data_IF_338560375320
#
_entry.id   IF_338560375320
#
_cell.length_a   1.000
_cell.length_b   1.000
_cell.length_c   1.000
_cell.angle_alpha   90.00
_cell.angle_beta   90.00
_cell.angle_gamma   90.00
#
_symmetry.space_group_name_H-M   'P 1'
#
loop_
_entity.id
_entity.type
_entity.pdbx_description
1 polymer ?
#
# COMPACT_ATOMS: atom_id res chain seq x y z
N UNK A 1 17.16 13.84 -17.23
CA UNK A 1 16.61 13.09 -15.97
C UNK A 1 17.62 12.99 -15.50
N UNK A 2 17.88 13.12 -14.16
CA UNK A 2 19.89 13.04 -13.28
C UNK A 2 19.38 11.04 -12.65
N UNK A 3 20.26 10.50 -13.23
CA UNK A 3 20.31 8.92 -13.11
C UNK A 3 20.48 8.82 -11.43
N UNK A 4 19.32 8.56 -10.81
CA UNK A 4 19.42 8.44 -9.60
C UNK A 4 20.43 7.35 -8.56
N UNK A 5 20.83 6.65 -9.51
CA UNK A 5 22.15 5.84 -9.17
C UNK A 5 23.54 6.75 -9.19
N UNK A 6 23.74 8.26 -9.49
CA UNK A 6 24.53 8.51 -9.61
C UNK A 6 24.61 9.72 -7.95
N UNK A 7 23.40 9.96 -8.43
CA UNK A 7 23.23 10.83 -7.08
C UNK A 7 23.44 10.16 -5.80
N UNK A 8 22.71 8.59 -5.72
CA UNK A 8 22.85 8.32 -3.94
C UNK A 8 24.31 7.96 -3.89
N UNK A 9 25.34 7.59 -5.21
CA UNK A 9 26.80 7.63 -4.96
C UNK A 9 27.89 8.76 -4.66
N UNK A 10 26.68 10.04 -5.53
CA UNK A 10 27.62 11.31 -5.02
C UNK A 10 27.41 11.70 -3.23
N UNK A 11 26.00 11.38 -2.73
CA UNK A 11 25.46 12.09 -1.10
C UNK A 11 25.49 10.30 -0.36
N UNK A 12 26.03 9.47 -0.66
CA UNK A 12 26.24 8.31 0.20
C UNK A 12 27.45 9.25 1.28
N UNK A 13 27.50 8.30 2.43
CA UNK A 13 28.44 8.76 3.71
C UNK A 13 29.31 8.11 3.15
N UNK A 14 30.86 8.25 3.18
CA UNK A 14 32.06 6.55 2.22
C UNK A 14 31.94 5.47 3.53
N UNK A 15 31.77 6.01 4.88
CA UNK A 15 31.93 4.82 5.88
C UNK A 15 30.47 3.75 5.67
N UNK A 16 29.43 4.73 5.43
CA UNK A 16 28.26 3.47 5.28
C UNK A 16 27.74 3.19 4.26
N UNK A 17 28.82 3.44 3.01
CA UNK A 17 28.43 2.97 1.90
C UNK A 17 27.93 1.46 1.87
N UNK A 18 28.66 0.33 2.68
CA UNK A 18 27.91 -0.84 2.54
C UNK A 18 26.86 -1.10 2.92
N UNK A 19 26.21 -0.32 3.66
CA UNK A 19 24.44 -0.39 4.13
C UNK A 19 23.40 0.11 3.67
N UNK A 20 24.09 1.10 2.50
CA UNK A 20 23.30 1.75 1.54
C UNK A 20 22.39 0.78 0.99
N UNK A 21 21.27 1.34 -0.03
CA UNK A 21 20.49 0.24 -0.85
C UNK A 21 21.65 -0.24 -2.09
N UNK A 22 21.63 -1.61 -2.17
CA UNK A 22 22.21 -1.02 -3.97
C UNK A 22 21.45 -1.19 -4.90
N UNK A 23 21.06 0.01 -5.18
CA UNK A 23 20.98 0.53 -6.43
C UNK A 23 20.91 0.05 -7.82
N UNK A 24 22.10 -0.14 -8.22
CA UNK A 24 22.53 -0.66 -9.31
C UNK A 24 22.29 -2.12 -9.71
N UNK A 25 22.37 -2.77 -8.77
CA UNK A 25 22.54 -4.13 -9.18
C UNK A 25 21.25 -4.42 -9.04
N UNK A 26 20.27 -3.54 -8.19
CA UNK A 26 18.62 -4.12 -8.40
C UNK A 26 18.04 -3.89 -9.83
N UNK A 27 18.57 -2.55 -10.52
CA UNK A 27 18.39 -1.93 -11.75
C UNK A 27 18.88 -2.85 -12.68
N UNK A 28 20.19 -3.97 -12.23
CA UNK A 28 20.68 -4.91 -13.43
C UNK A 28 19.82 -5.93 -13.23
N UNK A 29 18.92 -6.73 -11.89
CA UNK A 29 18.44 -7.60 -12.08
C UNK A 29 16.67 -7.47 -12.43
N UNK A 30 16.06 -6.06 -12.56
CA UNK A 30 15.04 -6.09 -13.12
C UNK A 30 15.07 -6.26 -14.55
N UNK A 31 16.62 -5.88 -15.41
CA UNK A 31 16.77 -5.90 -16.54
C UNK A 31 16.66 -7.52 -17.18
N UNK A 32 17.71 -8.65 -16.31
CA UNK A 32 18.00 -9.40 -16.61
C UNK A 32 16.43 -10.50 -16.32
N UNK A 33 15.92 -10.01 -15.55
CA UNK A 33 14.59 -10.55 -15.75
C UNK A 33 13.51 -10.17 -16.80
N UNK A 34 13.30 -9.46 -16.77
CA UNK A 34 12.72 -8.85 -18.35
C UNK A 34 13.29 -9.68 -19.73
N UNK A 35 14.21 -9.79 -19.59
CA UNK A 35 14.57 -10.47 -20.77
C UNK A 35 14.98 -12.01 -20.70
N UNK A 36 14.88 -12.74 -19.76
CA UNK A 36 15.00 -14.27 -18.96
C UNK A 36 12.96 -14.30 -19.52
N UNK A 37 12.09 -13.22 -18.80
CA UNK A 37 10.68 -13.51 -19.19
C UNK A 37 10.69 -13.49 -20.91
N UNK A 38 10.98 -12.72 -21.12
CA UNK A 38 11.13 -12.76 -22.94
C UNK A 38 11.32 -13.91 -23.60
N UNK A 39 12.62 -14.53 -23.09
CA UNK A 39 12.86 -15.72 -23.66
C UNK A 39 12.85 -17.04 -23.08
N UNK A 40 11.51 -16.83 -22.21
CA UNK A 40 10.53 -18.16 -21.71
C UNK A 40 11.83 -18.84 -20.57
N UNK A 41 12.23 -18.41 -20.24
CA UNK A 41 13.43 -19.48 -19.26
C UNK A 41 13.24 -19.31 -18.48
N UNK A 42 11.74 -18.49 -17.56
CA UNK A 42 11.76 -18.09 -16.57
C UNK A 42 10.33 -17.70 -16.05
N UNK A 43 9.42 -18.78 -15.00
CA UNK A 43 8.06 -17.91 -14.51
C UNK A 43 8.24 -16.78 -14.10
N UNK A 44 6.93 -15.82 -14.68
CA UNK A 44 7.11 -14.95 -14.00
C UNK A 44 6.75 -14.99 -12.19
N UNK A 45 6.57 -15.82 -11.80
CA UNK A 45 6.45 -16.09 -10.37
C UNK A 45 7.55 -16.79 -9.40
N UNK A 46 8.45 -16.26 -9.90
CA UNK A 46 9.80 -16.93 -9.68
C UNK A 46 10.79 -16.01 -9.55
N UNK A 47 10.64 -14.52 -10.41
CA UNK A 47 11.22 -13.53 -10.50
C UNK A 47 10.57 -12.55 -9.62
N UNK A 48 9.47 -12.47 -9.35
CA UNK A 48 8.62 -11.56 -8.04
C UNK A 48 9.31 -12.31 -7.12
N UNK A 49 8.88 -13.24 -6.51
CA UNK A 49 9.85 -14.05 -5.24
C UNK A 49 11.42 -13.75 -5.00
N UNK A 50 12.14 -13.81 -5.87
CA UNK A 50 13.58 -13.75 -5.70
C UNK A 50 13.89 -12.28 -5.94
N UNK A 51 13.10 -11.35 -6.69
CA UNK A 51 13.24 -10.05 -5.96
C UNK A 51 12.40 -9.42 -4.54
N UNK A 52 11.24 -10.55 -4.20
CA UNK A 52 10.94 -9.49 -3.09
C UNK A 52 11.92 -10.16 -1.85
N UNK A 53 12.77 -11.37 -2.32
CA UNK A 53 13.97 -11.86 -1.47
C UNK A 53 15.29 -10.77 -1.19
N UNK A 54 15.06 -10.32 -2.83
CA UNK A 54 16.66 -9.74 -2.58
C UNK A 54 16.39 -7.99 -1.93
N UNK A 55 15.06 -7.28 -2.29
CA UNK A 55 14.69 -6.22 -1.41
C UNK A 55 14.32 -6.39 0.10
N UNK A 56 13.82 -7.52 0.67
CA UNK A 56 13.46 -7.75 1.63
C UNK A 56 14.93 -7.76 2.77
N UNK A 57 15.97 -8.12 2.11
CA UNK A 57 18.03 -8.41 2.85
C UNK A 57 18.17 -7.50 2.81
N UNK A 58 18.01 -6.23 1.70
CA UNK A 58 18.87 -5.03 1.47
C UNK A 58 17.44 -3.86 2.21
N UNK A 59 16.54 -4.34 2.68
CA UNK A 59 15.91 -3.61 3.85
C UNK A 59 16.49 -3.90 5.32
N UNK A 60 16.48 -5.31 5.54
CA UNK A 60 17.13 -5.91 6.37
C UNK A 60 18.45 -4.88 6.94
N UNK A 61 19.26 -5.37 6.16
CA UNK A 61 20.66 -4.42 5.98
C UNK A 61 20.61 -3.30 6.81
N UNK A 62 19.81 -2.45 5.66
CA UNK A 62 19.53 -1.20 6.15
C UNK A 62 18.75 -0.47 7.37
N UNK A 63 17.86 -1.48 8.17
CA UNK A 63 17.19 -1.74 9.36
C UNK A 63 17.86 -1.66 10.28
N UNK A 64 18.89 -2.69 10.21
CA UNK A 64 19.83 -3.41 11.79
C UNK A 64 21.15 -2.45 11.60
N UNK A 65 21.63 -2.05 10.57
CA UNK A 65 22.34 -0.67 10.48
C UNK A 65 21.67 0.56 11.19
N UNK A 66 21.04 1.05 10.72
CA UNK A 66 19.75 2.36 11.40
C UNK A 66 19.99 2.26 13.36
N UNK A 67 19.26 0.85 13.44
CA UNK A 67 18.76 0.17 14.92
C UNK A 67 20.35 1.12 15.89
N UNK A 68 21.65 0.13 14.98
CA UNK A 68 22.93 -0.06 15.98
C UNK A 68 23.05 1.56 15.97
N UNK A 69 23.13 2.40 14.58
CA UNK A 69 23.44 3.50 14.62
C UNK A 69 22.45 4.65 15.92
N UNK A 70 20.95 4.06 15.98
CA UNK A 70 20.06 4.84 17.20
C UNK A 70 20.86 4.27 18.27
N UNK A 71 21.10 2.57 19.02
CA UNK A 71 21.68 2.02 19.57
C UNK A 71 22.47 3.38 20.06
N UNK A 72 23.71 3.74 19.32
CA UNK A 72 25.21 4.54 19.74
C UNK A 72 24.72 5.61 19.89
N UNK A 73 23.83 6.41 19.44
CA UNK A 73 23.51 7.61 19.81
C UNK A 73 22.42 7.59 21.09
N UNK A 74 21.49 6.52 21.53
CA UNK A 74 21.25 6.49 22.88
C UNK A 74 21.87 6.98 24.14
N UNK A 75 23.37 5.88 23.95
CA UNK A 75 24.20 5.57 24.75
C UNK A 75 24.78 6.85 24.90
N UNK A 76 25.55 7.66 23.81
CA UNK A 76 26.01 8.81 24.10
C UNK A 76 24.78 10.20 24.57
N UNK A 77 23.58 9.78 24.19
CA UNK A 77 22.79 11.01 25.32
C UNK A 77 22.61 10.07 26.59
N UNK A 78 22.84 9.31 27.24
CA UNK A 78 22.63 8.91 28.29
C UNK A 78 23.79 8.95 29.09
N UNK A 79 25.11 8.89 28.24
CA UNK A 79 26.51 9.85 29.61
C UNK A 79 26.62 10.87 29.21
N UNK A 80 25.75 11.81 28.22
CA UNK A 80 25.50 13.16 28.46
C UNK A 80 24.59 13.67 29.61
N UNK A 81 23.94 13.05 30.02
CA UNK A 81 22.63 13.15 30.94
C UNK A 81 23.23 13.21 32.15
N UNK A 82 24.14 11.93 32.37
CA UNK A 82 24.93 11.82 33.69
C UNK A 82 25.93 13.64 34.02
N UNK A 83 26.95 13.34 32.70
CA UNK A 83 27.13 14.86 32.87
C UNK A 83 26.49 16.17 33.06
N UNK A 84 25.40 16.41 32.50
CA UNK A 84 24.38 17.07 32.23
C UNK A 84 23.58 17.17 34.48
N UNK A 85 23.50 16.22 34.90
CA UNK A 85 23.07 16.13 36.44
C UNK A 85 24.35 16.44 37.02
N UNK A 86 25.28 16.21 36.60
CA UNK A 86 26.71 17.03 37.63
C UNK A 86 26.85 17.81 37.29
N UNK A 87 26.67 19.15 36.45
CA UNK A 87 26.71 20.37 35.86
C UNK A 87 26.07 21.37 36.94
N UNK A 88 24.62 20.34 36.62
CA UNK A 88 23.64 21.18 37.59
C UNK A 88 23.60 21.41 38.89
N UNK A 89 24.24 20.24 39.78
CA UNK A 89 25.01 20.55 40.82
C UNK A 89 26.62 21.10 41.54
N UNK A 90 27.05 21.75 40.07
CA UNK A 90 27.92 22.98 40.11
C UNK A 90 28.26 23.68 39.00
N UNK A 91 27.22 24.87 38.87
CA UNK A 91 27.18 25.55 37.45
C UNK A 91 28.47 26.22 36.98
N UNK A 92 29.14 25.41 36.17
CA UNK A 92 30.47 26.02 35.75
C UNK A 92 29.97 26.38 34.11
N UNK A 93 30.23 27.54 33.60
CA UNK A 93 30.17 28.07 32.66
C UNK A 93 30.78 27.64 31.22
N UNK A 94 32.15 27.28 31.80
CA UNK A 94 32.64 26.17 30.23
C UNK A 94 32.56 24.97 30.49
N UNK A 95 31.81 24.53 31.52
CA UNK A 95 31.43 22.89 31.78
C UNK A 95 29.96 22.97 30.55
N UNK A 96 29.10 23.87 30.80
CA UNK A 96 27.94 24.31 29.98
C UNK A 96 27.84 24.12 28.40
N UNK A 97 28.98 24.79 28.33
CA UNK A 97 29.26 25.39 26.98
C UNK A 97 29.85 23.69 25.94
N UNK A 98 30.77 23.27 26.63
CA UNK A 98 31.26 22.00 26.47
C UNK A 98 30.24 21.08 26.26
N UNK A 99 29.51 20.99 27.15
CA UNK A 99 28.08 19.69 27.22
C UNK A 99 27.07 20.77 26.06
N UNK A 100 26.89 21.43 25.77
CA UNK A 100 26.19 22.41 24.50
C UNK A 100 26.79 21.58 23.69
N UNK A 101 27.95 21.90 23.30
CA UNK A 101 28.79 21.46 22.11
C UNK A 101 28.63 19.90 22.01
N UNK A 102 28.36 19.29 22.90
CA UNK A 102 28.37 17.42 23.05
C UNK A 102 27.13 16.98 22.16
N UNK A 103 25.60 17.55 22.77
CA UNK A 103 24.47 17.56 22.54
C UNK A 103 24.43 17.77 20.42
N UNK A 104 25.28 18.94 20.49
CA UNK A 104 25.00 19.57 19.29
C UNK A 104 25.83 18.58 17.95
N UNK A 105 27.11 17.91 18.55
CA UNK A 105 27.45 17.08 17.99
C UNK A 105 26.53 15.43 17.80
N UNK A 106 26.02 15.33 18.66
CA UNK A 106 25.43 14.14 18.53
C UNK A 106 23.49 14.52 17.57
N UNK A 107 23.47 15.73 17.49
CA UNK A 107 22.66 16.57 16.68
C UNK A 107 23.10 16.44 15.33
N UNK A 108 24.25 16.45 15.29
CA UNK A 108 24.82 16.45 13.64
C UNK A 108 24.68 15.26 12.95
N UNK A 109 25.34 14.16 13.98
CA UNK A 109 25.35 12.89 13.61
C UNK A 109 23.64 12.04 13.57
N UNK A 110 23.02 12.32 14.44
CA UNK A 110 21.22 12.53 13.93
C UNK A 110 21.12 12.91 12.54
N UNK A 111 21.48 14.16 12.35
CA UNK A 111 20.91 14.66 10.97
C UNK A 111 21.64 13.47 9.37
N UNK A 112 23.09 12.96 9.85
CA UNK A 112 23.58 12.01 9.06
C UNK A 112 22.70 10.75 9.05
N UNK A 113 22.40 10.36 10.22
CA UNK A 113 21.68 9.30 10.28
C UNK A 113 20.03 9.00 9.42
N UNK A 114 19.24 10.33 9.68
CA UNK A 114 18.40 10.51 9.00
C UNK A 114 18.54 10.88 7.41
N UNK A 115 19.52 11.59 6.79
CA UNK A 115 19.75 11.45 5.30
C UNK A 115 20.25 10.00 4.62
N UNK A 116 21.04 9.40 5.93
CA UNK A 116 20.93 8.18 5.58
C UNK A 116 19.13 7.34 5.20
N UNK A 117 18.55 7.35 6.17
CA UNK A 117 17.33 6.62 6.07
C UNK A 117 16.46 7.34 4.89
N UNK A 118 16.39 8.88 4.96
CA UNK A 118 15.88 9.22 3.41
C UNK A 118 16.60 8.50 2.46
N UNK A 119 17.90 8.55 1.92
CA UNK A 119 18.26 8.12 0.79
C UNK A 119 18.12 6.40 0.41
N UNK A 120 17.79 5.86 1.55
CA UNK A 120 17.25 4.73 1.18
C UNK A 120 16.00 4.45 1.04
N UNK A 121 14.89 4.92 1.42
CA UNK A 121 13.75 5.02 1.53
C UNK A 121 13.45 5.50 -0.06
N UNK A 122 14.02 6.56 -0.45
CA UNK A 122 14.13 7.08 -1.87
C UNK A 122 14.30 6.31 -3.04
N UNK A 123 15.43 5.27 -2.43
CA UNK A 123 16.14 3.98 -3.63
C UNK A 123 15.06 3.21 -3.70
N UNK A 124 14.35 2.62 -2.73
CA UNK A 124 13.11 1.55 -2.45
C UNK A 124 12.00 2.00 -3.10
N UNK A 125 11.90 2.99 -3.01
CA UNK A 125 10.37 3.55 -3.66
C UNK A 125 10.75 3.65 -5.36
N UNK A 126 12.17 3.68 -5.39
CA UNK A 126 12.06 4.41 -6.95
C UNK A 126 12.10 2.92 -7.44
N UNK A 127 12.63 1.79 -7.00
CA UNK A 127 13.26 0.62 -7.33
C UNK A 127 12.10 -0.26 -7.51
N UNK A 128 11.01 -0.16 -6.63
CA UNK A 128 9.76 -0.76 -6.79
C UNK A 128 8.69 -0.31 -7.88
N UNK A 129 8.93 1.39 -8.15
CA UNK A 129 8.09 2.18 -9.02
C UNK A 129 8.66 1.47 -10.36
N UNK A 130 10.07 0.88 -10.66
CA UNK A 130 11.22 0.60 -11.70
C UNK A 130 10.52 -0.81 -12.13
N UNK A 131 10.26 -1.69 -10.94
CA UNK A 131 9.69 -2.95 -11.20
C UNK A 131 8.09 -2.82 -11.88
N UNK A 132 7.15 -2.46 -11.32
CA UNK A 132 5.96 -2.13 -11.46
C UNK A 132 6.03 -1.42 -13.60
N UNK A 133 7.02 -0.37 -13.19
CA UNK A 133 6.58 0.39 -14.87
C UNK A 133 6.98 -1.14 -15.88
N UNK A 134 8.25 -1.71 -15.35
CA UNK A 134 8.77 -2.97 -16.04
C UNK A 134 8.23 -3.78 -16.96
N UNK A 135 7.47 -4.80 -15.58
CA UNK A 135 6.29 -5.73 -15.52
C UNK A 135 5.07 -5.71 -16.14
N UNK A 136 4.20 -4.62 -15.43
CA UNK A 136 2.64 -3.92 -15.33
C UNK A 136 2.03 -4.47 -14.17
N UNK A 137 2.73 -5.52 -13.28
CA UNK A 137 2.25 -5.73 -11.72
C UNK A 137 1.96 -4.82 -11.44
N UNK A 138 1.25 -4.87 -10.44
CA UNK A 138 0.91 -3.88 -9.19
C UNK A 138 1.71 -4.84 -7.78
N UNK A 139 2.93 -4.97 -8.03
CA UNK A 139 4.37 -5.52 -7.38
C UNK A 139 4.20 -4.70 -6.11
N UNK A 140 4.68 -3.08 -6.17
CA UNK A 140 4.81 -2.54 -4.60
C UNK A 140 3.40 -2.25 -3.83
N UNK A 141 2.42 -2.45 -4.85
CA UNK A 141 1.12 -2.44 -3.33
C UNK A 141 1.37 -3.92 -3.04
N UNK A 142 1.68 -4.99 -3.83
CA UNK A 142 1.16 -6.35 -3.34
C UNK A 142 2.62 -6.51 -1.78
N UNK A 143 3.81 -5.91 -2.28
CA UNK A 143 5.02 -6.37 -1.46
C UNK A 143 5.11 -5.48 -0.03
N UNK A 144 4.12 -4.33 -0.53
CA UNK A 144 4.16 -3.72 0.93
C UNK A 144 2.68 -3.81 1.69
N UNK A 145 1.83 -4.39 0.69
CA UNK A 145 0.72 -5.15 1.90
C UNK A 145 0.80 -6.02 2.56
N UNK A 146 1.92 -7.11 2.32
CA UNK A 146 2.26 -7.95 2.97
C UNK A 146 3.33 -7.93 3.67
N UNK A 147 3.94 -6.91 3.81
CA UNK A 147 5.04 -6.26 4.94
C UNK A 147 4.73 -4.88 5.64
N UNK A 148 3.78 -4.54 5.60
CA UNK A 148 2.89 -3.58 6.02
C UNK A 148 2.70 -3.89 7.74
N UNK A 149 1.91 -5.23 7.93
CA UNK A 149 1.42 -5.61 9.00
C UNK A 149 1.50 -6.74 9.19
N UNK A 150 3.07 -7.75 8.93
CA UNK A 150 3.88 -8.26 9.54
C UNK A 150 4.30 -7.97 10.94
N UNK A 151 4.23 -8.78 12.08
CA UNK A 151 4.83 -8.18 13.35
C UNK A 151 6.44 -8.02 13.58
N UNK A 152 6.76 -9.33 12.44
CA UNK A 152 8.22 -9.02 12.10
C UNK A 152 9.18 -8.31 11.21
N UNK A 153 7.95 -7.59 10.45
CA UNK A 153 8.55 -6.73 8.85
C UNK A 153 9.47 -5.58 9.20
N UNK A 154 10.61 -5.48 8.90
CA UNK A 154 11.83 -4.61 8.74
C UNK A 154 11.20 -3.60 8.10
N UNK A 155 10.46 -3.43 7.48
CA UNK A 155 9.93 -2.21 6.62
C UNK A 155 9.19 -1.45 7.46
N UNK A 156 8.64 -1.36 8.66
CA UNK A 156 7.90 -0.87 9.11
C UNK A 156 9.11 0.28 9.80
N UNK A 157 9.98 -0.03 10.15
CA UNK A 157 11.05 0.49 11.20
C UNK A 157 11.87 1.87 10.27
N UNK A 158 11.80 1.03 9.31
CA UNK A 158 11.89 2.57 7.92
C UNK A 158 11.17 3.40 7.57
N UNK A 159 9.91 3.15 7.79
CA UNK A 159 8.79 3.79 7.34
C UNK A 159 8.18 4.63 8.74
N UNK A 160 8.34 4.47 9.97
CA UNK A 160 7.74 4.79 11.05
C UNK A 160 8.77 5.77 12.22
N UNK A 161 10.24 5.67 11.57
CA UNK A 161 11.48 6.13 12.15
C UNK A 161 11.04 5.98 13.50
N UNK A 162 10.92 4.67 13.79
CA UNK A 162 10.70 4.44 15.71
C UNK A 162 11.82 4.51 16.28
N UNK A 163 11.71 5.73 17.38
CA UNK A 163 13.32 5.81 18.12
C UNK A 163 13.76 7.06 17.69
N UNK A 164 13.45 7.49 16.17
CA UNK A 164 14.22 8.92 16.39
C UNK A 164 13.31 9.75 16.62
N UNK A 165 12.33 10.08 17.12
CA UNK A 165 11.48 11.25 17.81
C UNK A 165 11.89 10.90 19.02
N UNK A 166 12.07 10.07 19.91
CA UNK A 166 12.91 9.96 21.39
C UNK A 166 13.86 10.43 21.21
N UNK A 167 15.32 10.68 20.49
CA UNK A 167 16.62 11.26 19.94
C UNK A 167 16.03 12.25 19.86
N UNK A 168 15.58 12.90 19.05
CA UNK A 168 15.19 14.34 18.42
C UNK A 168 15.05 14.87 20.11
N UNK A 169 13.56 14.80 20.07
CA UNK A 169 13.27 14.96 21.87
C UNK A 169 14.12 15.16 22.59
N UNK A 170 14.90 14.53 23.29
CA UNK A 170 16.20 14.32 23.97
C UNK A 170 17.00 15.37 24.27
N UNK A 171 17.34 15.67 22.79
CA UNK A 171 18.16 16.66 21.94
C UNK A 171 17.90 18.06 22.13
N UNK A 172 16.82 18.18 21.69
CA UNK A 172 15.99 19.48 21.81
C UNK A 172 15.27 19.52 23.02
N UNK A 173 14.84 18.83 23.62
CA UNK A 173 14.93 19.57 25.41
C UNK A 173 16.43 19.86 26.29
N UNK A 174 17.23 19.20 25.95
CA UNK A 174 18.64 19.37 26.87
C UNK A 174 18.95 20.55 26.11
N UNK A 175 19.04 20.69 25.06
CA UNK A 175 19.92 21.98 24.46
C UNK A 175 18.88 22.88 24.81
N UNK A 176 17.56 22.77 25.04
CA UNK A 176 16.52 24.26 25.41
C UNK A 176 16.57 24.80 26.72
N UNK A 177 17.05 23.41 27.88
CA UNK A 177 17.28 23.35 29.35
C UNK A 177 18.15 24.40 29.00
N UNK A 178 19.80 24.00 28.39
CA UNK A 178 21.15 24.84 28.95
C UNK A 178 21.03 26.04 28.29
N UNK A 179 20.35 26.12 27.57
CA UNK A 179 19.55 27.70 27.05
C UNK A 179 19.22 28.60 27.99
N UNK A 180 18.11 28.23 28.62
CA UNK A 180 17.61 28.91 29.85
C UNK A 180 18.90 29.46 30.84
N UNK A 181 19.19 28.00 31.75
CA UNK A 181 20.67 28.24 32.40
C UNK A 181 21.50 29.66 31.70
N UNK A 182 21.94 29.49 30.67
CA UNK A 182 22.43 30.80 30.39
C UNK A 182 22.00 32.42 30.65
N UNK A 183 20.86 32.40 30.70
CA UNK A 183 20.19 33.58 30.90
C UNK A 183 20.18 34.12 32.25
N UNK A 184 20.81 33.73 32.81
CA UNK A 184 21.00 33.83 34.59
C UNK A 184 22.50 34.63 34.43
N UNK A 185 23.26 35.33 34.02
CA UNK A 185 24.00 35.71 33.90
C UNK A 185 24.35 37.32 34.10
N UNK A 186 24.51 37.83 35.54
CA UNK A 186 25.08 38.63 36.36
C UNK A 186 25.13 40.31 35.05
N UNK A 187 24.94 40.88 34.21
CA UNK A 187 24.43 41.83 33.49
C UNK A 187 23.76 41.39 32.43
N UNK A 188 22.47 42.88 32.28
CA UNK A 188 21.75 43.36 31.17
C UNK A 188 22.14 43.40 30.34
N UNK A 189 23.79 44.15 30.25
CA UNK A 189 24.09 44.60 29.10
C UNK A 189 25.06 43.54 28.31
N UNK A 190 25.44 42.45 28.69
CA UNK A 190 26.79 41.49 28.09
C UNK A 190 25.66 39.92 27.45
N UNK A 191 24.37 39.98 26.91
CA UNK A 191 24.13 39.15 26.16
C UNK A 191 23.93 39.52 24.50
N UNK A 192 24.89 38.27 24.42
CA UNK A 192 24.89 38.44 22.80
C UNK A 192 23.80 37.74 22.31
N UNK A 193 22.76 38.16 21.44
CA UNK A 193 21.45 38.12 20.84
C UNK A 193 21.11 36.61 20.24
N UNK A 194 21.35 35.42 21.19
CA UNK A 194 21.58 33.82 21.22
C UNK A 194 19.77 33.86 20.18
N UNK A 195 20.29 32.62 19.22
CA UNK A 195 19.13 33.11 18.61
C UNK A 195 18.03 31.76 19.59
N UNK A 196 16.75 32.62 19.42
CA UNK A 196 15.24 31.90 20.19
C UNK A 196 15.54 30.51 19.70
N UNK A 197 16.04 29.78 18.91
CA UNK A 197 16.55 27.90 18.65
C UNK A 197 17.98 27.70 18.11
N UNK A 198 18.56 26.55 18.27
CA UNK A 198 19.20 26.27 17.88
C UNK A 198 19.61 25.64 16.79
N UNK A 199 20.48 26.24 15.77
CA UNK A 199 20.56 26.02 14.75
C UNK A 199 20.42 24.34 14.19
N UNK A 200 21.07 23.78 14.97
CA UNK A 200 20.92 22.36 14.98
C UNK A 200 19.46 21.40 15.39
N UNK A 201 18.96 22.32 15.89
CA UNK A 201 17.16 21.69 15.88
C UNK A 201 16.74 21.93 15.23
N UNK A 202 16.60 23.16 14.21
CA UNK A 202 16.26 23.58 13.45
C UNK A 202 16.68 22.79 11.86
N UNK A 203 17.75 22.53 11.80
CA UNK A 203 18.42 21.80 10.31
C UNK A 203 17.47 20.03 10.74
N UNK A 204 17.57 19.45 12.02
CA UNK A 204 17.02 18.49 12.55
C UNK A 204 15.56 18.24 12.18
N UNK A 205 14.48 19.43 12.95
CA UNK A 205 13.37 19.11 12.17
C UNK A 205 13.22 19.40 10.94
N UNK A 206 13.78 20.28 10.18
CA UNK A 206 14.23 19.91 8.40
C UNK A 206 14.22 18.74 7.73
N UNK A 207 15.35 17.75 8.30
CA UNK A 207 15.50 16.89 7.83
C UNK A 207 14.73 15.45 8.28
N UNK A 208 13.51 15.56 9.73
CA UNK A 208 12.68 14.53 9.97
C UNK A 208 11.27 15.07 8.43
N UNK A 209 11.02 16.17 8.44
CA UNK A 209 9.89 16.97 7.41
C UNK A 209 10.09 16.13 5.80
N UNK A 210 11.43 16.56 5.84
CA UNK A 210 11.95 16.15 4.53
C UNK A 210 12.12 14.42 4.48
N UNK A 211 11.97 13.66 5.37
CA UNK A 211 12.51 11.90 5.30
C UNK A 211 10.45 11.91 5.29
N UNK A 212 9.82 12.28 6.15
CA UNK A 212 8.46 12.03 6.52
C UNK A 212 7.60 11.97 5.03
N UNK A 213 8.14 13.19 4.29
CA UNK A 213 7.54 13.41 3.00
C UNK A 213 8.06 12.15 1.69
N UNK A 214 9.31 11.97 2.24
CA UNK A 214 9.97 10.77 1.31
C UNK A 214 9.80 9.34 1.62
N UNK A 215 8.59 9.01 2.56
CA UNK A 215 8.33 8.16 2.92
C UNK A 215 7.00 8.21 2.81
N UNK A 216 6.33 9.10 2.77
CA UNK A 216 4.61 9.25 2.19
C UNK A 216 4.24 8.68 1.15
N UNK A 217 4.47 8.11 0.23
CA UNK A 217 4.35 7.03 -1.42
C UNK A 217 4.44 5.99 -0.54
N UNK A 218 5.17 5.05 0.56
CA UNK A 218 4.83 4.09 1.37
C UNK A 218 4.05 4.10 2.07
N UNK A 219 4.10 5.00 3.16
CA UNK A 219 2.83 4.91 3.45
C UNK A 219 1.27 5.00 3.37
N UNK A 220 1.57 6.06 2.31
CA UNK A 220 0.20 5.70 1.63
C UNK A 220 -0.17 4.45 0.78
N UNK A 221 0.74 4.03 0.29
CA UNK A 221 1.18 2.24 -0.10
C UNK A 221 0.42 1.70 1.04
N UNK A 222 1.07 1.80 1.79
CA UNK A 222 0.59 0.61 3.18
C UNK A 222 -0.91 1.15 3.72
N UNK A 223 -1.11 2.55 3.84
CA UNK A 223 -2.24 2.72 4.15
C UNK A 223 -3.92 2.14 3.25
N UNK A 224 -3.50 2.52 2.01
CA UNK A 224 -4.24 1.89 0.83
C UNK A 224 -4.29 0.20 0.72
N UNK A 225 -3.45 -0.27 1.07
CA UNK A 225 -2.97 -1.73 1.56
C UNK A 225 -4.07 -2.08 2.56
N UNK A 226 -4.18 -1.23 3.70
CA UNK A 226 -4.89 -1.51 5.10
C UNK A 226 -6.33 -1.24 5.10
N UNK A 227 -6.69 -0.27 4.00
CA UNK A 227 -7.99 -0.14 3.59
C UNK A 227 -8.65 -1.14 2.81
N UNK A 228 -7.93 -2.03 2.42
CA UNK A 228 -8.23 -3.03 0.93
C UNK A 228 -8.07 -4.09 1.85
N UNK A 229 -8.11 -4.33 3.43
CA UNK A 229 -8.03 -5.54 3.79
C UNK A 229 -9.45 -6.63 3.36
N UNK A 230 -10.44 -6.04 3.09
CA UNK A 230 -11.47 -6.69 2.85
C UNK A 230 -11.50 -7.69 1.81
N UNK A 231 -11.04 -7.02 0.91
CA UNK A 231 -11.05 -8.24 -0.85
C UNK A 231 -9.38 -8.61 -0.60
N UNK A 232 -8.96 -9.44 -0.47
CA UNK A 232 -8.50 -10.30 -1.18
C UNK A 232 -8.04 -12.08 -0.34
N UNK A 233 -8.35 -13.03 -0.18
CA UNK A 233 -7.79 -14.60 -0.03
C UNK A 233 -6.31 -14.59 -0.27
N UNK A 234 -5.49 -15.42 0.68
CA UNK A 234 -4.34 -15.23 0.28
C UNK A 234 -3.92 -15.39 -0.89
N UNK A 235 -2.76 -15.29 -1.81
CA UNK A 235 -2.17 -15.22 -3.11
C UNK A 235 -1.59 -16.96 -3.51
N UNK A 236 -2.21 -17.93 -3.80
CA UNK A 236 -3.26 -19.14 -4.39
C UNK A 236 -2.61 -18.79 -5.64
N UNK A 237 -2.45 -19.80 -6.50
CA UNK A 237 -2.01 -19.83 -8.45
C UNK A 237 -2.79 -18.96 -9.36
N UNK A 238 -3.47 -18.36 -8.87
CA UNK A 238 -4.61 -17.64 -9.60
C UNK A 238 -4.32 -16.54 -10.57
N UNK A 239 -3.40 -15.46 -10.27
CA UNK A 239 -3.20 -14.41 -10.93
C UNK A 239 -3.29 -14.15 -12.72
N UNK A 240 -3.20 -15.17 -13.16
CA UNK A 240 -3.54 -15.32 -14.85
C UNK A 240 -4.54 -15.60 -15.31
N UNK A 241 -5.04 -16.59 -14.57
CA UNK A 241 -6.69 -16.94 -14.15
C UNK A 241 -7.68 -16.01 -13.81
N UNK A 242 -7.65 -15.18 -12.78
CA UNK A 242 -8.28 -13.97 -11.90
C UNK A 242 -8.60 -13.06 -13.41
N UNK A 243 -7.20 -12.59 -13.91
CA UNK A 243 -7.60 -11.24 -15.27
C UNK A 243 -8.37 -12.05 -16.31
N UNK A 244 -8.69 -13.61 -16.34
CA UNK A 244 -9.26 -14.26 -17.38
C UNK A 244 -10.49 -14.38 -17.05
N UNK A 245 -10.92 -14.65 -15.46
CA UNK A 245 -12.60 -14.71 -14.95
C UNK A 245 -12.97 -13.25 -14.70
N UNK A 246 -12.00 -12.26 -14.83
CA UNK A 246 -12.54 -10.53 -14.36
C UNK A 246 -13.40 -10.47 -16.02
N UNK A 247 -12.57 -10.71 -16.87
CA UNK A 247 -13.01 -10.96 -18.50
C UNK A 247 -14.28 -11.44 -18.62
N UNK A 248 -14.39 -13.07 -18.52
CA UNK A 248 -15.47 -13.78 -18.71
C UNK A 248 -16.71 -13.27 -17.49
N UNK A 249 -16.53 -12.51 -16.21
CA UNK A 249 -17.46 -12.34 -15.01
C UNK A 249 -17.98 -11.13 -16.20
N UNK A 250 -17.13 -10.09 -16.82
CA UNK A 250 -17.31 -9.13 -17.48
C UNK A 250 -18.91 -9.37 -18.50
N UNK A 251 -18.05 -10.25 -19.25
CA UNK A 251 -18.69 -10.55 -20.59
C UNK A 251 -19.93 -11.61 -20.24
N UNK A 252 -20.18 -12.31 -19.21
CA UNK A 252 -21.35 -12.91 -19.01
C UNK A 252 -22.29 -11.95 -17.99
N UNK A 253 -21.83 -10.97 -17.41
CA UNK A 253 -22.91 -9.86 -16.57
C UNK A 253 -23.27 -8.81 -18.12
N UNK A 254 -22.79 -8.70 -18.99
CA UNK A 254 -23.11 -8.37 -20.05
C UNK A 254 -24.46 -8.85 -20.68
N UNK A 255 -23.56 -10.57 -21.23
CA UNK A 255 -24.75 -11.01 -21.46
C UNK A 255 -26.19 -11.04 -20.91
N UNK A 256 -26.16 -10.90 -19.85
CA UNK A 256 -27.39 -11.67 -18.73
C UNK A 256 -28.23 -10.27 -18.83
N UNK A 257 -27.31 -9.31 -18.60
CA UNK A 257 -28.30 -7.50 -18.83
C UNK A 257 -29.24 -7.56 -20.26
N UNK A 258 -27.95 -8.36 -21.41
CA UNK A 258 -28.65 -8.08 -22.37
C UNK A 258 -30.17 -8.68 -22.62
N UNK A 259 -30.15 -10.30 -21.92
CA UNK A 259 -31.21 -10.66 -21.60
C UNK A 259 -32.15 -10.36 -20.98
N UNK A 260 -31.61 -9.89 -19.62
CA UNK A 260 -32.50 -9.67 -18.65
C UNK A 260 -33.58 -8.08 -19.59
N UNK A 261 -32.37 -7.15 -20.58
CA UNK A 261 -33.86 -6.29 -21.36
C UNK A 261 -34.02 -6.73 -22.40
N UNK A 262 -34.01 -8.22 -23.45
CA UNK A 262 -34.99 -9.20 -23.91
C UNK A 262 -36.17 -8.93 -23.28
N UNK A 263 -36.34 -9.63 -21.70
CA UNK A 263 -37.34 -9.79 -21.24
C UNK A 263 -38.29 -8.80 -20.94
N UNK A 264 -37.47 -7.57 -20.61
CA UNK A 264 -38.62 -6.73 -20.03
C UNK A 264 -38.82 -5.15 -21.84
N UNK A 265 -38.42 -5.45 -22.63
CA UNK A 265 -38.74 -5.09 -24.04
C UNK A 265 -38.95 -5.78 -25.42
N UNK A 266 -38.94 -6.72 -25.15
CA UNK A 266 -39.22 -7.79 -25.82
C UNK A 266 -40.73 -8.64 -25.27
N UNK A 267 -40.50 -9.32 -24.17
CA UNK A 267 -41.61 -10.48 -23.58
C UNK A 267 -42.82 -9.57 -22.94
N UNK A 268 -41.91 -8.18 -21.85
CA UNK A 268 -43.81 -7.87 -21.37
C UNK A 268 -44.32 -7.03 -22.04
N UNK A 269 -44.22 -6.08 -23.33
CA UNK A 269 -45.32 -5.84 -24.41
C UNK A 269 -45.90 -6.99 -25.58
N UNK A 270 -44.92 -7.79 -25.40
CA UNK A 270 -45.85 -8.88 -26.38
C UNK A 270 -46.72 -10.14 -25.69
N UNK A 271 -46.36 -9.95 -24.26
CA UNK A 271 -47.23 -10.93 -23.74
C UNK A 271 -48.81 -11.22 -23.68
N UNK A 272 -49.26 -10.13 -24.07
CA UNK A 272 -51.08 -10.09 -24.40
C UNK A 272 -51.72 -10.66 -25.88
N UNK A 273 -50.61 -10.44 -26.65
CA UNK A 273 -51.00 -11.23 -28.23
C UNK A 273 -50.58 -12.51 -28.02
N UNK A 274 -49.33 -12.57 -27.59
CA UNK A 274 -48.69 -13.91 -27.38
C UNK A 274 -49.19 -15.01 -26.51
N UNK A 275 -50.15 -14.71 -25.52
CA UNK A 275 -50.88 -15.39 -24.68
C UNK A 275 -52.33 -15.55 -25.46
N UNK A 276 -52.88 -14.39 -26.11
CA UNK A 276 -54.18 -14.96 -26.58
C UNK A 276 -53.83 -15.61 -27.90
N UNK A 277 -52.58 -15.63 -28.78
CA UNK A 277 -52.32 -16.08 -30.21
C UNK A 277 -52.64 -18.33 -29.77
N UNK A 278 -52.00 -18.32 -28.48
CA UNK A 278 -51.98 -19.74 -27.59
C UNK A 278 -53.50 -20.18 -26.87
N UNK A 279 -54.37 -19.57 -27.44
CA UNK A 279 -55.83 -19.40 -27.34
C UNK A 279 -56.03 -19.78 -25.47
N UNK A 280 -55.43 -18.54 -24.65
CA UNK A 280 -55.72 -18.35 -23.41
C UNK A 280 -56.68 -16.90 -23.60
N UNK A 281 -56.90 -16.56 -22.41
CA UNK A 281 -57.26 -15.70 -21.73
C UNK A 281 -56.31 -14.22 -21.86
N UNK A 282 -57.00 -12.89 -22.19
CA UNK A 282 -55.93 -11.90 -21.94
C UNK A 282 -55.72 -11.75 -20.59
N UNK A 283 -56.45 -12.24 -19.75
CA UNK A 283 -55.59 -12.01 -18.18
C UNK A 283 -53.96 -12.88 -17.75
N UNK A 284 -54.30 -14.02 -18.70
CA UNK A 284 -52.91 -14.63 -18.57
C UNK A 284 -51.69 -13.98 -18.70
N UNK A 285 -51.70 -12.81 -19.41
CA UNK A 285 -50.90 -12.17 -19.93
C UNK A 285 -49.98 -11.30 -18.31
N UNK A 286 -51.48 -10.82 -17.45
CA UNK A 286 -50.92 -10.32 -16.29
C UNK A 286 -50.19 -11.47 -15.45
N UNK A 287 -50.71 -12.72 -15.56
CA UNK A 287 -50.06 -13.75 -14.66
C UNK A 287 -48.44 -14.04 -15.35
N UNK A 288 -48.50 -14.25 -16.44
CA UNK A 288 -47.02 -13.84 -17.26
C UNK A 288 -45.99 -12.87 -17.12
N UNK A 289 -46.61 -11.85 -16.71
CA UNK A 289 -45.68 -10.35 -16.09
C UNK A 289 -45.41 -10.65 -14.75
N UNK A 290 -46.23 -10.94 -14.12
CA UNK A 290 -46.76 -11.37 -12.48
C UNK A 290 -45.61 -12.52 -12.05
N UNK A 291 -45.63 -13.35 -13.07
CA UNK A 291 -44.48 -14.49 -12.37
C UNK A 291 -43.08 -14.47 -12.71
N UNK A 292 -42.98 -13.28 -13.78
CA UNK A 292 -41.59 -13.15 -13.39
C UNK A 292 -41.38 -12.42 -12.35
N UNK A 293 -41.73 -11.19 -11.89
CA UNK A 293 -41.36 -10.85 -10.49
C UNK A 293 -41.48 -11.55 -9.18
N UNK A 294 -42.30 -12.59 -9.34
CA UNK A 294 -42.14 -13.48 -8.01
C UNK A 294 -41.00 -14.52 -8.29
N UNK A 295 -40.83 -14.83 -9.40
CA UNK A 295 -39.49 -15.49 -9.48
C UNK A 295 -38.39 -14.72 -9.16
N UNK A 296 -38.01 -13.68 -9.47
CA UNK A 296 -36.79 -12.60 -9.32
C UNK A 296 -36.85 -12.55 -7.51
N UNK A 297 -37.70 -12.17 -6.47
CA UNK A 297 -37.85 -12.08 -5.48
C UNK A 297 -37.34 -13.03 -4.58
N UNK A 298 -37.85 -14.22 -4.89
CA UNK A 298 -37.47 -15.28 -4.72
C UNK A 298 -36.08 -15.71 -4.85
N UNK A 299 -35.68 -15.38 -5.92
CA UNK A 299 -34.67 -16.20 -6.73
C UNK A 299 -33.37 -14.91 -5.95
N UNK A 300 -33.37 -13.80 -5.91
CA UNK A 300 -32.93 -12.55 -5.08
C UNK A 300 -32.37 -12.72 -4.08
N UNK A 301 -32.94 -13.71 -2.88
CA UNK A 301 -32.69 -14.09 -1.79
C UNK A 301 -31.48 -15.40 -1.77
N UNK A 302 -31.96 -16.12 -2.54
CA UNK A 302 -30.98 -17.42 -2.85
C UNK A 302 -29.34 -16.83 -3.13
N UNK A 303 -29.41 -15.66 -4.44
CA UNK A 303 -28.38 -15.89 -5.37
C UNK A 303 -27.59 -14.47 -4.22
N UNK A 304 -28.23 -13.66 -3.30
CA UNK A 304 -27.33 -12.94 -2.42
C UNK A 304 -26.73 -14.13 -1.32
N UNK A 305 -27.67 -14.82 -0.60
CA UNK A 305 -26.27 -15.58 0.03
C UNK A 305 -25.78 -16.33 -0.83
N UNK A 306 -25.82 -16.76 -1.71
CA UNK A 306 -24.65 -17.50 -2.85
C UNK A 306 -23.60 -16.44 -3.26
N UNK A 307 -23.81 -15.38 -3.42
CA UNK A 307 -22.55 -14.42 -3.99
C UNK A 307 -21.90 -13.68 -3.14
N UNK A 308 -22.22 -14.09 -1.43
CA UNK A 308 -21.51 -13.93 -1.11
C UNK A 308 -20.31 -14.45 -0.40
N UNK A 309 -20.22 -15.65 -1.13
CA UNK A 309 -19.25 -17.02 -1.13
C UNK A 309 -18.38 -17.08 -2.39
N UNK A 310 -19.02 -16.98 -3.11
CA UNK A 310 -18.89 -16.78 -4.65
C UNK A 310 -19.27 -15.63 -5.73
N UNK A 311 -18.70 -15.01 -5.94
CA UNK A 311 -19.73 -14.01 -7.36
C UNK A 311 -19.61 -14.95 -8.66
N UNK A 312 -18.78 -15.57 -9.17
CA UNK A 312 -18.70 -16.59 -10.46
C UNK A 312 -19.94 -17.52 -10.67
N UNK A 313 -19.91 -18.30 -9.75
CA UNK A 313 -20.69 -19.39 -9.56
C UNK A 313 -22.50 -19.19 -9.88
N UNK A 314 -22.79 -17.88 -9.48
CA UNK A 314 -24.37 -17.93 -8.91
C UNK A 314 -24.53 -16.90 -10.35
N UNK A 315 -23.15 -16.65 -11.18
CA UNK A 315 -23.28 -15.43 -12.60
C UNK A 315 -23.49 -16.51 -13.65
N UNK A 316 -22.86 -17.52 -13.75
CA UNK A 316 -22.84 -18.77 -14.56
C UNK A 316 -24.43 -19.46 -14.68
N UNK A 317 -24.84 -19.68 -13.49
CA UNK A 317 -26.38 -20.26 -13.34
C UNK A 317 -27.31 -19.33 -13.23
N UNK A 318 -27.14 -17.99 -13.19
CA UNK A 318 -28.31 -16.87 -13.60
C UNK A 318 -27.94 -16.29 -15.17
N UNK A 319 -26.82 -16.71 -15.88
CA UNK A 319 -26.86 -16.47 -17.39
C UNK A 319 -27.52 -18.08 -18.02
N UNK A 320 -27.50 -19.06 -17.14
CA UNK A 320 -28.22 -20.47 -18.10
C UNK A 320 -29.52 -20.33 -17.75
N UNK A 321 -29.78 -19.75 -16.84
CA UNK A 321 -31.16 -20.01 -16.06
C UNK A 321 -32.31 -19.05 -17.36
N UNK A 322 -31.53 -17.71 -17.42
CA UNK A 322 -31.98 -16.68 -18.39
C UNK A 322 -31.78 -16.91 -19.91
N UNK A 323 -31.30 -17.90 -20.45
CA UNK A 323 -31.05 -18.63 -21.28
C UNK A 323 -32.20 -19.45 -21.76
N UNK A 324 -32.35 -20.45 -20.96
CA UNK A 324 -33.13 -21.58 -20.83
C UNK A 324 -34.59 -20.98 -20.85
N UNK A 325 -35.17 -20.25 -19.83
CA UNK A 325 -36.30 -19.67 -19.88
C UNK A 325 -36.28 -18.45 -20.87
N UNK A 326 -35.60 -17.84 -21.55
CA UNK A 326 -35.82 -17.05 -23.41
C UNK A 326 -36.13 -18.23 -24.29
N UNK A 327 -35.55 -19.32 -24.39
CA UNK A 327 -36.09 -20.09 -25.03
C UNK A 327 -37.22 -21.52 -25.07
N UNK A 328 -37.52 -21.20 -23.65
CA UNK A 328 -38.49 -22.00 -23.35
C UNK A 328 -39.68 -21.12 -24.05
N UNK A 329 -39.84 -19.72 -23.50
CA UNK A 329 -40.61 -18.69 -23.62
C UNK A 329 -41.13 -18.64 -25.23
N UNK A 330 -39.87 -18.64 -26.23
CA UNK A 330 -39.68 -18.78 -27.25
C UNK A 330 -40.71 -19.88 -28.34
N UNK A 331 -40.13 -21.41 -27.54
CA UNK A 331 -40.77 -22.58 -27.89
C UNK A 331 -42.23 -22.57 -27.55
N UNK A 332 -42.67 -22.20 -26.81
CA UNK A 332 -44.21 -21.85 -26.73
C UNK A 332 -45.11 -21.72 -27.34
N UNK A 333 -44.68 -20.62 -28.19
CA UNK A 333 -45.99 -20.98 -30.05
C UNK A 333 -45.61 -22.43 -30.49
N UNK A 334 -44.29 -22.78 -30.42
CA UNK A 334 -44.52 -23.68 -31.76
C UNK A 334 -44.86 -25.45 -30.82
N UNK A 335 -44.88 -25.48 -29.27
CA UNK A 335 -45.44 -26.25 -28.85
C UNK A 335 -46.92 -26.42 -28.70
N UNK A 336 -47.68 -25.19 -28.83
CA UNK A 336 -48.81 -24.56 -28.45
C UNK A 336 -49.62 -24.89 -26.94
N UNK A 337 -48.10 -24.63 -26.06
CA UNK A 337 -48.75 -25.02 -24.54
C UNK A 337 -48.15 -23.58 -23.71
N UNK A 338 -49.27 -23.11 -23.13
CA UNK A 338 -49.18 -21.68 -21.77
C UNK A 338 -48.41 -22.51 -20.87
N UNK A 339 -48.47 -23.98 -20.44
CA UNK A 339 -47.33 -23.96 -19.23
C UNK A 339 -46.46 -24.10 -19.90
N UNK A 340 -45.42 -23.89 -20.78
CA UNK A 340 -44.23 -24.01 -21.54
C UNK A 340 -44.28 -22.27 -21.09
N UNK A 341 -45.10 -21.35 -21.59
CA UNK A 341 -45.13 -20.17 -21.77
C UNK A 341 -44.66 -19.59 -20.00
N UNK A 342 -45.39 -20.26 -18.93
CA UNK A 342 -45.71 -19.84 -18.27
C UNK A 342 -44.24 -20.35 -17.35
N UNK A 343 -43.73 -21.40 -17.54
CA UNK A 343 -42.22 -21.74 -17.33
C UNK A 343 -40.96 -21.24 -17.76
N UNK A 344 -41.29 -20.58 -18.67
CA UNK A 344 -40.43 -20.03 -19.41
C UNK A 344 -39.80 -18.55 -18.95
#
# INVERSE_FOLDING_TARGET
>A
MVAFGKYLQRKQIEEWRGYYINYKLMKQKVKQYAEQIRGGSQHPRHVLKDFSRMLDTQIEKTVLFMLEQQGLLAGRLSTLRETHDAVLEQPDISKIVELRESYRDVGRDLLQLLKFVELNAIGLRKILKKFDKRFGYRFADYYVKTRANHPYSQLQQVFKHVGVGAVVGAISRNLHELQENEGSFYSIYDQPVLPLQDPVVEAIKTAVDKLTNSTSFLNFLAQHALIMQDDLQTPSEDTIDERTYHFNSLLLNLGNTFLYMVNTYIIVPTADDYSMSLGAAATVCGVVIGSMAVAQVFSSVYFSAWSNKSYFKPLVFSSIALFIGNLMYALAYDANSITLLLLG
#
